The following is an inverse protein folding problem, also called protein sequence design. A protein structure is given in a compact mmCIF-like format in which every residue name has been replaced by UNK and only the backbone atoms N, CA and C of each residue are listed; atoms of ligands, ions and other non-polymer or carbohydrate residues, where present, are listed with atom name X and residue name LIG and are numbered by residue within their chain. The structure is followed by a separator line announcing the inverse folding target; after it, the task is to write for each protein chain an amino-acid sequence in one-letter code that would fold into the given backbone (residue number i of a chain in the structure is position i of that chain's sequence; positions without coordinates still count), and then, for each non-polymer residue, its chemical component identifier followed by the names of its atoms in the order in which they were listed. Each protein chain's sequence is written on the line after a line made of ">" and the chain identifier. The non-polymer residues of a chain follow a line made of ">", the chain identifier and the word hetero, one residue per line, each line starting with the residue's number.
data_IF_479439686750
#
_entry.id   IF_479439686750
#
_cell.length_a   1.000
_cell.length_b   1.000
_cell.length_c   1.000
_cell.angle_alpha   90.00
_cell.angle_beta   90.00
_cell.angle_gamma   90.00
#
_symmetry.space_group_name_H-M   'P 1'
#
loop_
_entity.id
_entity.type
_entity.pdbx_description
1 polymer ?
#
# COMPACT_ATOMS: atom_id res chain seq x y z
N UNK A 1 -15.49 -9.34 8.02
CA UNK A 1 -15.47 -9.65 6.72
C UNK A 1 -16.02 -8.80 5.57
N UNK A 2 -15.28 -8.29 4.72
CA UNK A 2 -16.02 -7.41 3.50
C UNK A 2 -16.24 -7.62 2.51
N UNK A 3 -17.56 -8.59 1.70
CA UNK A 3 -17.80 -9.49 0.72
C UNK A 3 -17.09 -8.01 -0.56
N UNK A 4 -16.05 -8.65 -1.37
CA UNK A 4 -15.84 -8.07 -2.59
C UNK A 4 -14.95 -8.90 -3.69
N UNK A 5 -15.31 -8.27 -4.76
CA UNK A 5 -14.83 -9.37 -5.59
C UNK A 5 -14.04 -8.12 -6.90
N UNK A 6 -12.72 -8.43 -7.24
CA UNK A 6 -11.66 -7.80 -7.62
C UNK A 6 -11.19 -8.42 -8.87
N UNK A 7 -11.41 -7.72 -10.18
CA UNK A 7 -11.07 -8.31 -11.77
C UNK A 7 -10.10 -7.81 -12.49
N UNK A 8 -10.09 -7.63 -13.39
CA UNK A 8 -9.52 -6.73 -14.46
C UNK A 8 -10.75 -7.20 -15.78
N UNK A 9 -11.06 -6.56 -16.79
CA UNK A 9 -11.63 -6.62 -17.92
C UNK A 9 -11.59 -5.58 -18.48
N UNK A 10 -11.77 -5.89 -19.69
CA UNK A 10 -11.64 -4.84 -20.39
C UNK A 10 -10.03 -4.01 -20.44
N UNK A 11 -9.03 -4.14 -19.87
CA UNK A 11 -7.95 -3.43 -19.27
C UNK A 11 -8.46 -1.99 -18.31
N UNK A 12 -9.44 -2.73 -17.47
CA UNK A 12 -9.63 -1.94 -16.28
C UNK A 12 -9.95 -3.04 -15.04
N UNK A 13 -9.26 -2.51 -13.62
CA UNK A 13 -9.81 -2.64 -13.03
C UNK A 13 -11.03 -2.42 -12.04
N UNK A 14 -11.46 -3.16 -12.15
CA UNK A 14 -12.96 -3.16 -11.42
C UNK A 14 -13.21 -3.82 -10.28
N UNK A 15 -14.29 -3.04 -9.04
CA UNK A 15 -14.53 -3.26 -7.57
C UNK A 15 -15.59 -3.93 -8.02
N UNK A 16 -16.07 -4.88 -7.34
CA UNK A 16 -17.73 -4.88 -7.87
C UNK A 16 -18.10 -4.65 -8.82
N UNK A 17 -17.72 -5.12 -10.43
CA UNK A 17 -18.26 -4.38 -11.37
C UNK A 17 -17.89 -3.12 -11.82
N UNK A 18 -17.62 -2.25 -11.14
CA UNK A 18 -17.59 -1.09 -11.25
C UNK A 18 -15.81 -0.58 -11.36
N UNK A 19 -15.14 0.05 -12.54
CA UNK A 19 -13.74 0.86 -12.80
C UNK A 19 -13.57 1.69 -11.58
N UNK A 20 -11.92 1.26 -10.87
CA UNK A 20 -11.81 2.30 -9.69
C UNK A 20 -10.89 2.47 -10.36
N UNK A 21 -10.63 4.11 -10.12
CA UNK A 21 -9.48 4.93 -9.69
C UNK A 21 -8.53 5.17 -8.77
N UNK A 22 -7.51 4.62 -8.75
CA UNK A 22 -6.23 4.77 -7.47
C UNK A 22 -5.88 5.87 -6.87
N UNK A 23 -6.31 7.00 -5.83
CA UNK A 23 -5.74 7.97 -5.96
C UNK A 23 -4.75 7.56 -4.52
N UNK A 24 -3.75 7.40 -4.86
CA UNK A 24 -2.71 6.60 -3.80
C UNK A 24 -1.05 6.92 -3.37
N UNK A 25 -1.26 6.80 -2.39
CA UNK A 25 0.28 6.92 -1.81
C UNK A 25 0.93 6.01 -1.33
N UNK A 26 2.22 5.79 -1.72
CA UNK A 26 3.43 4.77 -0.73
C UNK A 26 3.83 5.57 0.83
N UNK A 27 3.20 4.02 1.40
CA UNK A 27 3.71 4.77 3.21
C UNK A 27 5.08 3.84 3.25
N UNK A 28 5.82 4.40 3.89
CA UNK A 28 6.56 3.36 4.57
C UNK A 28 6.07 3.80 6.41
N UNK A 29 6.45 2.68 7.34
CA UNK A 29 6.27 2.93 8.50
C UNK A 29 7.78 3.54 9.11
N UNK A 30 7.59 4.93 9.69
CA UNK A 30 8.42 6.05 9.93
C UNK A 30 7.70 7.07 10.64
N UNK A 31 8.00 7.14 11.87
CA UNK A 31 8.14 8.38 13.16
C UNK A 31 9.47 9.03 13.36
N UNK A 32 9.52 10.55 13.53
CA UNK A 32 10.67 11.03 13.51
C UNK A 32 11.91 10.91 15.20
N UNK A 33 10.95 9.80 16.09
CA UNK A 33 11.48 10.02 17.42
C UNK A 33 11.33 8.25 17.57
N UNK A 34 10.48 7.59 16.89
CA UNK A 34 10.55 6.07 17.05
C UNK A 34 11.43 5.22 15.88
N UNK A 35 11.23 5.95 14.91
CA UNK A 35 12.51 4.97 13.97
C UNK A 35 10.41 4.24 13.28
N UNK A 36 10.94 2.94 13.20
CA UNK A 36 9.79 2.46 12.39
C UNK A 36 8.44 1.58 13.42
N UNK A 37 8.75 1.94 14.52
CA UNK A 37 7.86 1.57 15.93
C UNK A 37 7.07 2.61 15.47
N UNK A 38 5.13 2.38 15.48
CA UNK A 38 4.12 3.16 15.07
C UNK A 38 3.01 2.43 15.91
N UNK A 39 2.67 3.64 16.93
CA UNK A 39 1.79 3.42 17.70
C UNK A 39 0.00 3.37 16.49
N UNK A 40 -1.37 2.85 16.95
CA UNK A 40 -2.10 2.93 16.54
C UNK A 40 -2.51 4.01 16.35
N UNK A 41 -2.55 5.17 17.38
CA UNK A 41 -2.66 6.90 17.32
C UNK A 41 -1.81 7.26 16.06
N UNK A 42 -0.70 6.81 15.70
CA UNK A 42 -0.15 7.43 14.93
C UNK A 42 -0.56 6.93 13.18
N UNK A 43 -0.69 5.77 13.39
CA UNK A 43 -1.72 4.97 12.48
C UNK A 43 -2.88 6.11 11.49
N UNK A 44 -3.94 5.91 12.75
CA UNK A 44 -5.36 6.45 12.34
C UNK A 44 -5.00 7.96 12.10
N UNK A 45 -3.86 8.75 12.72
CA UNK A 45 -3.38 9.75 12.05
C UNK A 45 -3.23 10.26 10.93
N UNK A 46 -2.17 9.16 10.49
CA UNK A 46 -1.87 8.91 8.93
C UNK A 46 -2.90 8.52 7.79
N UNK A 47 -3.96 7.67 8.15
CA UNK A 47 -5.22 7.82 7.43
C UNK A 47 -6.11 8.70 7.57
N UNK A 48 -6.08 9.65 8.81
CA UNK A 48 -7.32 10.83 8.84
C UNK A 48 -6.57 11.41 7.51
N UNK A 49 -5.47 12.05 7.72
CA UNK A 49 -4.76 12.68 7.13
C UNK A 49 -5.13 12.95 5.45
N UNK A 50 -4.70 11.56 4.67
CA UNK A 50 -4.75 10.59 3.79
C UNK A 50 -6.17 10.81 3.32
N UNK A 51 -7.30 10.52 4.02
CA UNK A 51 -8.87 11.06 3.78
C UNK A 51 -9.03 12.44 3.52
N UNK A 52 -8.50 13.19 4.37
CA UNK A 52 -8.42 14.49 4.37
C UNK A 52 -8.32 15.42 3.31
N UNK A 53 -7.15 14.24 2.58
CA UNK A 53 -6.58 15.08 1.19
C UNK A 53 -7.40 13.83 -0.21
N UNK A 54 -8.21 13.66 0.34
CA UNK A 54 -8.90 12.11 -1.20
C UNK A 54 -8.40 11.21 -1.37
N UNK A 55 -7.31 11.23 -0.86
CA UNK A 55 -6.51 9.54 -1.45
C UNK A 55 -7.18 8.26 -0.21
N UNK A 56 -7.39 7.59 -1.36
CA UNK A 56 -8.32 6.21 -1.38
C UNK A 56 -6.98 4.78 -1.13
N UNK A 57 -5.82 4.83 -1.57
CA UNK A 57 -5.19 3.71 -1.46
C UNK A 57 -3.74 4.02 -0.86
N UNK A 58 -3.00 2.88 -0.90
CA UNK A 58 -1.79 2.85 -0.09
C UNK A 58 -1.31 1.60 -0.61
N UNK A 59 -0.05 1.48 -0.74
CA UNK A 59 1.17 0.87 -0.85
C UNK A 59 2.09 0.68 0.38
N UNK A 60 2.22 -0.18 0.96
CA UNK A 60 3.57 -0.42 1.84
C UNK A 60 4.79 -0.61 1.26
N UNK A 61 5.30 0.41 0.64
CA UNK A 61 6.58 0.58 -0.10
C UNK A 61 7.66 0.38 1.45
N UNK A 62 8.69 -0.73 1.28
CA UNK A 62 8.95 -1.87 0.25
C UNK A 62 8.81 -2.87 1.39
N UNK A 63 7.78 -3.67 2.06
CA UNK A 63 7.72 -4.31 2.97
C UNK A 63 6.09 -4.82 3.62
N UNK A 64 5.65 -5.86 4.34
CA UNK A 64 4.20 -5.76 5.05
C UNK A 64 4.55 -4.78 6.21
N UNK A 65 3.10 -4.38 6.77
CA UNK A 65 3.56 -3.06 7.99
C UNK A 65 3.18 -4.13 8.76
N UNK A 66 3.00 -3.56 10.13
CA UNK A 66 2.00 -4.17 11.38
C UNK A 66 0.84 -4.44 10.46
N UNK A 67 0.72 -5.72 11.32
CA UNK A 67 -0.96 -6.07 11.51
C UNK A 67 -1.99 -5.42 11.64
N UNK A 68 -1.81 -3.96 12.43
CA UNK A 68 -2.67 -3.23 12.84
C UNK A 68 -3.74 -2.85 11.90
N UNK A 69 -2.22 -2.14 11.20
CA UNK A 69 -2.54 -1.41 9.84
C UNK A 69 -3.51 -1.84 9.09
N UNK A 70 -3.62 -3.17 8.38
CA UNK A 70 -4.75 -3.88 7.44
C UNK A 70 -5.69 -3.92 8.16
N UNK A 71 -6.13 -3.76 9.59
CA UNK A 71 -7.41 -4.36 10.09
C UNK A 71 -7.60 -2.46 10.49
N UNK A 72 -7.07 -1.44 10.54
CA UNK A 72 -6.70 -0.20 10.33
C UNK A 72 -8.03 0.04 8.86
N UNK A 73 -7.13 -0.53 7.85
CA UNK A 73 -7.12 -0.58 6.02
C UNK A 73 -8.67 -0.63 5.97
N UNK A 74 -8.83 -2.06 6.62
CA UNK A 74 -10.39 -2.66 6.58
C UNK A 74 -11.85 -1.60 7.00
N UNK A 75 -11.39 -0.84 7.94
CA UNK A 75 -12.11 -0.12 8.60
C UNK A 75 -12.47 1.43 8.14
N UNK A 76 -11.32 2.20 8.04
CA UNK A 76 -11.32 3.33 7.40
C UNK A 76 -11.62 3.01 5.58
N UNK A 77 -12.01 2.23 5.13
CA UNK A 77 -12.02 2.00 3.39
C UNK A 77 -10.72 2.79 2.46
N UNK A 78 -9.57 1.97 2.79
CA UNK A 78 -8.54 2.14 2.26
C UNK A 78 -8.47 0.54 1.12
N UNK A 79 -7.81 1.10 -0.24
CA UNK A 79 -7.23 0.17 -1.11
C UNK A 79 -5.95 -0.09 -1.19
N UNK A 80 -5.39 -1.12 -0.21
CA UNK A 80 -4.43 -1.47 0.12
C UNK A 80 -3.30 -2.49 -0.89
N UNK A 81 -2.25 -2.12 -1.37
CA UNK A 81 -1.24 -2.87 -1.95
C UNK A 81 -0.34 -3.56 -1.03
N UNK A 82 -0.15 -5.04 -0.78
CA UNK A 82 0.88 -5.32 0.32
C UNK A 82 1.79 -5.71 -0.57
N UNK A 83 2.94 -5.58 0.14
CA UNK A 83 3.96 -5.21 -0.66
C UNK A 83 5.13 -6.54 -0.41
N UNK A 84 5.66 -7.49 -0.59
CA UNK A 84 6.76 -8.44 -0.03
C UNK A 84 8.21 -7.55 -0.05
N UNK A 85 8.74 -8.48 1.12
CA UNK A 85 9.98 -7.62 1.73
C UNK A 85 11.00 -8.22 0.96
N UNK A 86 11.29 -7.63 -0.04
CA UNK A 86 12.34 -8.13 -0.72
C UNK A 86 12.75 -6.92 -1.95
N UNK A 87 14.01 -6.26 -2.05
CA UNK A 87 14.89 -5.22 -3.04
C UNK A 87 15.88 -5.56 -3.19
N UNK A 88 16.18 -5.98 -4.30
CA UNK A 88 17.54 -5.99 -4.63
C UNK A 88 18.12 -4.83 -5.60
N UNK A 89 17.78 -3.56 -5.58
CA UNK A 89 18.11 -2.41 -6.65
C UNK A 89 19.34 -2.33 -6.59
N UNK A 90 20.43 -2.67 -5.96
CA UNK A 90 21.53 -2.18 -5.82
C UNK A 90 22.28 -3.58 -6.38
N UNK A 91 22.01 -4.98 -6.08
CA UNK A 91 22.38 -6.14 -7.45
C UNK A 91 21.91 -5.20 -9.17
N UNK A 92 20.85 -5.23 -9.40
CA UNK A 92 20.55 -4.36 -10.83
C UNK A 92 21.29 -3.12 -11.27
N UNK A 93 21.55 -2.60 -10.10
CA UNK A 93 22.75 -1.19 -10.47
C UNK A 93 24.13 -1.57 -10.99
N UNK A 94 24.03 -2.55 -10.05
CA UNK A 94 26.00 -3.31 -10.62
C UNK A 94 25.95 -4.56 -11.18
N UNK A 95 24.59 -4.64 -12.31
CA UNK A 95 25.39 -5.18 -13.38
C UNK A 95 24.69 -6.90 -12.88
N UNK A 96 24.78 -7.09 -11.86
CA UNK A 96 24.90 -8.60 -11.19
C UNK A 96 23.32 -9.51 -11.59
N UNK A 97 22.33 -9.29 -11.18
CA UNK A 97 21.09 -9.10 -11.62
C UNK A 97 20.97 -8.81 -12.98
N UNK A 98 20.69 -9.22 -14.35
CA UNK A 98 20.10 -9.07 -15.71
C UNK A 98 18.82 -9.47 -15.41
N UNK A 99 17.45 -8.80 -15.42
CA UNK A 99 16.09 -9.22 -15.34
C UNK A 99 16.28 -8.78 -16.85
N UNK A 100 15.72 -10.27 -17.59
CA UNK A 100 15.63 -9.99 -19.16
C UNK A 100 14.91 -9.03 -19.14
N UNK A 101 15.08 -8.25 -20.61
CA UNK A 101 14.51 -7.09 -21.64
C UNK A 101 13.25 -7.34 -21.82
N UNK A 102 12.25 -6.51 -21.34
CA UNK A 102 10.28 -6.81 -21.84
C UNK A 102 10.71 -6.13 -23.12
#
# INVERSE_FOLDING_TARGET
>A
MGFRKVEISGGQLLVNGVAVDLKGSNRHEIHPETGRVMSQELMVQDITLMKQHNINAVRTSHYPNTPGWYELCDIYGIYLWDEANIESHELRRKNILRLYPW
#
